data_IF_270212119176
#
_entry.id   IF_270212119176
#
_cell.length_a   1.000
_cell.length_b   1.000
_cell.length_c   1.000
_cell.angle_alpha   90.00
_cell.angle_beta   90.00
_cell.angle_gamma   90.00
#
_symmetry.space_group_name_H-M   'P 1'
#
loop_
_entity.id
_entity.type
_entity.pdbx_description
1 polymer ?
#
# COMPACT_ATOMS: atom_id res chain seq x y z
N UNK A 1 33.40 50.62 -22.72
CA UNK A 1 32.06 49.76 -21.69
C UNK A 1 31.72 48.57 -21.70
N UNK A 2 32.38 47.82 -22.11
CA UNK A 2 31.98 46.21 -22.16
C UNK A 2 32.72 45.19 -21.32
N UNK A 3 33.35 45.59 -20.95
CA UNK A 3 34.63 44.14 -19.89
C UNK A 3 34.00 43.90 -18.61
N UNK A 4 32.70 44.94 -18.01
CA UNK A 4 32.69 44.76 -16.72
C UNK A 4 30.86 43.44 -16.51
N UNK A 5 31.03 43.40 -17.69
CA UNK A 5 29.19 42.45 -17.70
C UNK A 5 29.57 40.85 -18.09
N UNK A 6 30.92 40.48 -18.80
CA UNK A 6 30.66 39.00 -18.89
C UNK A 6 31.32 38.44 -16.87
N UNK A 7 31.98 39.05 -16.19
CA UNK A 7 32.53 38.71 -14.91
C UNK A 7 30.93 38.56 -13.58
N UNK A 8 30.24 39.52 -13.90
CA UNK A 8 28.53 39.38 -13.28
C UNK A 8 27.74 38.14 -14.11
N UNK A 9 27.56 38.14 -15.20
CA UNK A 9 26.70 36.84 -15.45
C UNK A 9 27.48 35.46 -15.12
N UNK A 10 28.84 35.36 -15.13
CA UNK A 10 29.31 34.30 -14.55
C UNK A 10 29.17 33.81 -13.20
N UNK A 11 29.40 35.24 -12.11
CA UNK A 11 29.10 34.51 -10.36
C UNK A 11 27.34 34.29 -10.59
N UNK A 12 26.66 34.60 -11.03
CA UNK A 12 25.32 34.41 -10.87
C UNK A 12 24.86 33.00 -11.47
N UNK A 13 25.73 32.43 -12.42
CA UNK A 13 25.47 31.19 -12.70
C UNK A 13 26.11 30.02 -11.85
N UNK A 14 27.37 30.19 -11.50
CA UNK A 14 28.00 29.62 -10.26
C UNK A 14 27.02 29.65 -8.95
N UNK A 15 26.46 30.94 -8.55
CA UNK A 15 25.81 30.49 -7.43
C UNK A 15 24.61 30.48 -7.66
N UNK A 16 24.08 30.21 -8.95
CA UNK A 16 22.56 29.16 -8.70
C UNK A 16 22.81 27.63 -8.84
N UNK A 17 24.40 27.34 -9.42
CA UNK A 17 24.38 25.89 -9.04
C UNK A 17 24.79 25.79 -8.14
N UNK A 18 25.24 26.30 -6.95
CA UNK A 18 25.60 25.72 -5.57
C UNK A 18 24.20 25.70 -4.87
N UNK A 19 23.45 26.61 -5.48
CA UNK A 19 21.64 26.81 -4.14
C UNK A 19 21.26 25.37 -4.79
N UNK A 20 20.89 24.70 -6.42
CA UNK A 20 20.95 23.54 -6.53
C UNK A 20 21.11 22.46 -6.48
N UNK A 21 22.73 22.25 -6.40
CA UNK A 21 23.33 21.07 -5.53
C UNK A 21 22.90 21.16 -3.70
N UNK A 22 22.63 22.35 -3.09
CA UNK A 22 22.63 22.38 -1.86
C UNK A 22 21.11 21.78 -1.72
N UNK A 23 20.01 22.19 -2.54
CA UNK A 23 18.41 21.70 -2.78
C UNK A 23 18.39 20.37 -2.91
N UNK A 24 19.11 19.76 -3.62
CA UNK A 24 19.60 17.59 -3.87
C UNK A 24 20.07 17.44 -2.65
N UNK A 25 21.20 17.81 -2.06
CA UNK A 25 21.92 17.64 -0.54
C UNK A 25 20.59 16.87 -0.02
N UNK A 26 20.13 18.10 0.14
CA UNK A 26 19.02 18.73 1.77
C UNK A 26 17.85 18.04 1.04
N UNK A 27 17.37 17.41 -0.03
CA UNK A 27 16.13 16.64 -0.56
C UNK A 27 16.50 15.58 -0.20
N UNK A 28 18.26 14.88 -0.27
CA UNK A 28 18.35 13.37 -0.33
C UNK A 28 18.60 13.12 1.38
N UNK A 29 19.58 13.91 2.08
CA UNK A 29 19.51 14.07 3.42
C UNK A 29 17.76 13.85 4.31
N UNK A 30 16.69 15.08 4.22
CA UNK A 30 15.67 14.53 4.02
C UNK A 30 14.53 13.05 3.70
N UNK A 31 15.08 12.57 2.94
CA UNK A 31 14.52 11.33 2.51
C UNK A 31 15.06 10.12 3.77
N UNK A 32 16.40 10.29 3.09
CA UNK A 32 17.12 9.33 4.26
C UNK A 32 17.09 9.49 5.73
N UNK A 33 16.53 10.00 6.14
CA UNK A 33 16.65 10.77 7.31
C UNK A 33 15.54 10.87 7.93
N UNK A 34 13.70 10.68 7.38
CA UNK A 34 12.75 10.73 7.32
C UNK A 34 12.55 8.58 7.53
N UNK A 35 12.15 9.09 9.33
CA UNK A 35 12.10 7.51 10.07
C UNK A 35 10.97 6.77 9.52
N UNK A 36 10.48 5.47 8.81
CA UNK A 36 9.67 4.83 8.64
C UNK A 36 8.76 4.88 9.97
N UNK A 37 7.43 5.17 9.73
CA UNK A 37 6.99 5.04 10.80
C UNK A 37 6.44 4.12 11.33
N UNK A 38 7.27 3.82 12.54
CA UNK A 38 7.31 3.03 13.34
C UNK A 38 6.02 3.41 14.23
N UNK A 39 4.78 2.64 13.62
CA UNK A 39 3.59 2.38 14.74
C UNK A 39 4.06 1.34 16.13
N UNK A 40 4.09 2.21 17.20
CA UNK A 40 4.63 1.46 18.56
C UNK A 40 3.89 0.24 18.53
N UNK A 41 4.67 -1.00 18.97
CA UNK A 41 3.58 -2.41 18.95
C UNK A 41 2.49 -2.39 20.11
N UNK A 42 2.80 -1.07 21.19
CA UNK A 42 1.69 -0.95 22.20
C UNK A 42 0.68 -0.26 21.77
N UNK A 43 0.61 0.16 20.51
CA UNK A 43 -0.61 0.85 19.98
C UNK A 43 -0.57 -0.20 18.82
N UNK A 44 -0.62 -0.83 18.61
CA UNK A 44 -0.84 -2.38 17.59
C UNK A 44 -1.52 -3.11 18.97
N UNK A 45 -1.15 -3.39 19.95
CA UNK A 45 -1.68 -4.33 21.11
C UNK A 45 -2.73 -3.84 21.54
N UNK A 46 -3.21 -2.38 21.75
CA UNK A 46 -4.11 -1.75 21.88
C UNK A 46 -5.51 -1.13 21.06
N UNK A 47 -5.03 -1.76 19.17
CA UNK A 47 -6.09 -1.61 18.58
C UNK A 47 -6.81 -3.10 18.31
N UNK A 48 -6.22 -3.82 19.50
CA UNK A 48 -7.02 -5.45 19.00
C UNK A 48 -8.03 -5.55 19.30
N UNK A 49 -8.33 -4.58 20.31
CA UNK A 49 -9.28 -4.85 21.52
C UNK A 49 -10.37 -4.76 20.80
N UNK A 50 -10.90 -3.97 20.09
CA UNK A 50 -12.35 -3.67 18.76
C UNK A 50 -12.30 -4.19 17.97
N UNK A 51 -11.71 -4.06 16.75
CA UNK A 51 -12.57 -4.50 15.76
C UNK A 51 -11.31 -5.45 14.48
N UNK A 52 -11.50 -6.56 13.90
CA UNK A 52 -10.84 -7.29 13.49
C UNK A 52 -10.62 -6.76 11.79
N UNK A 53 -9.32 -6.63 11.29
CA UNK A 53 -8.94 -5.97 10.22
C UNK A 53 -8.67 -7.19 9.19
N UNK A 54 -9.02 -6.94 7.21
CA UNK A 54 -9.21 -7.99 6.66
C UNK A 54 -8.52 -7.06 5.25
N UNK A 55 -7.24 -7.52 4.71
CA UNK A 55 -6.83 -6.76 3.57
C UNK A 55 -7.57 -7.67 2.54
N UNK A 56 -8.31 -7.07 1.50
CA UNK A 56 -8.15 -7.83 0.19
C UNK A 56 -6.99 -7.11 -0.51
N UNK A 57 -6.33 -8.32 -1.13
CA UNK A 57 -4.93 -8.35 -1.78
C UNK A 57 -5.45 -8.55 -3.02
N UNK A 58 -5.03 -7.53 -4.17
CA UNK A 58 -5.51 -7.15 -5.63
C UNK A 58 -6.65 -6.91 -5.64
N UNK A 59 -7.46 -6.38 -4.74
CA UNK A 59 -8.69 -5.48 -5.21
C UNK A 59 -8.65 -4.52 -5.58
N UNK A 60 -7.83 -3.70 -6.34
CA UNK A 60 -7.66 -2.49 -7.11
C UNK A 60 -7.36 -3.02 -8.46
N UNK A 61 -8.95 -2.50 -9.34
CA UNK A 61 -8.66 -2.48 -10.89
C UNK A 61 -7.82 -1.70 -11.34
N UNK A 62 -6.53 -2.07 -12.10
CA UNK A 62 -4.98 -1.57 -12.08
C UNK A 62 -5.02 -0.55 -13.26
N UNK A 63 -6.11 0.44 -13.08
CA UNK A 63 -6.20 1.57 -14.10
C UNK A 63 -6.86 2.67 -13.80
N UNK A 64 -6.44 3.69 -14.12
CA UNK A 64 -7.58 5.03 -14.09
C UNK A 64 -9.23 4.56 -15.02
N UNK A 65 -8.86 3.90 -15.75
CA UNK A 65 -10.25 3.33 -16.53
C UNK A 65 -11.18 1.92 -16.15
N UNK A 66 -10.66 1.55 -15.34
CA UNK A 66 -11.17 0.42 -14.28
C UNK A 66 -11.52 1.29 -12.80
N UNK A 67 -12.31 2.35 -13.39
CA UNK A 67 -12.52 3.40 -11.88
C UNK A 67 -14.08 2.50 -10.90
N UNK A 68 -14.51 1.75 -12.23
CA UNK A 68 -15.29 0.98 -11.74
C UNK A 68 -15.07 -0.37 -10.71
N UNK A 69 -15.24 -0.49 -9.93
CA UNK A 69 -14.50 -1.79 -9.01
C UNK A 69 -15.11 -2.88 -9.47
N UNK A 70 -13.88 -3.87 -8.87
CA UNK A 70 -14.29 -5.03 -9.85
C UNK A 70 -15.29 -5.75 -9.16
N UNK A 71 -16.18 -6.48 -10.00
CA UNK A 71 -17.40 -7.11 -9.20
C UNK A 71 -17.34 -7.94 -8.33
N UNK A 72 -16.25 -8.47 -8.36
CA UNK A 72 -16.01 -9.43 -7.36
C UNK A 72 -15.46 -8.60 -5.99
N UNK A 73 -14.97 -7.72 -6.12
CA UNK A 73 -14.37 -7.03 -4.64
C UNK A 73 -16.02 -6.00 -4.70
N UNK A 74 -16.33 -5.65 -5.39
CA UNK A 74 -17.86 -4.92 -5.16
C UNK A 74 -18.90 -5.50 -4.74
N UNK A 75 -18.68 -6.58 -4.61
CA UNK A 75 -19.61 -7.67 -4.29
C UNK A 75 -18.81 -8.17 -2.32
N UNK A 76 -17.80 -8.32 -2.25
CA UNK A 76 -17.23 -8.12 -0.84
C UNK A 76 -17.21 -6.32 -0.22
N UNK A 77 -17.42 -5.77 -0.81
CA UNK A 77 -17.50 -4.39 0.38
C UNK A 77 -16.32 -3.73 0.91
N UNK A 78 -16.57 -3.11 1.15
CA UNK A 78 -15.14 -2.06 1.84
C UNK A 78 -16.05 -1.83 3.50
N UNK A 79 -14.92 -1.34 4.23
CA UNK A 79 -15.34 -0.96 5.61
C UNK A 79 -15.92 -1.72 6.65
N UNK A 80 -16.28 -1.01 7.48
CA UNK A 80 -17.04 -1.67 8.64
C UNK A 80 -18.26 -1.92 8.61
N UNK A 81 -19.21 -1.23 7.45
CA UNK A 81 -20.63 -1.93 7.59
C UNK A 81 -20.95 -2.77 6.92
N UNK A 82 -20.02 -3.74 6.28
CA UNK A 82 -20.45 -4.41 6.04
C UNK A 82 -20.98 -5.91 6.13
N UNK A 83 -20.15 -6.12 7.41
CA UNK A 83 -20.75 -7.25 8.00
C UNK A 83 -22.05 -7.28 9.16
N UNK A 84 -22.34 -6.03 8.86
CA UNK A 84 -23.64 -5.24 9.67
C UNK A 84 -24.88 -5.64 8.97
N UNK A 85 -24.46 -5.13 7.31
CA UNK A 85 -25.29 -5.37 6.30
C UNK A 85 -25.77 -7.01 5.98
N UNK A 86 -24.57 -7.84 6.14
CA UNK A 86 -24.91 -9.08 5.76
C UNK A 86 -25.45 -10.06 6.92
N UNK A 87 -25.65 -9.05 8.43
CA UNK A 87 -25.92 -9.96 8.93
C UNK A 87 -25.46 -10.98 9.70
N UNK A 88 -23.63 -10.78 10.15
CA UNK A 88 -22.72 -11.62 10.25
C UNK A 88 -23.26 -11.73 11.90
N UNK A 89 -22.66 -12.35 12.53
CA UNK A 89 -22.25 -12.72 14.29
C UNK A 89 -21.58 -12.07 14.82
N UNK A 90 -20.40 -11.34 13.56
CA UNK A 90 -19.18 -10.99 13.90
C UNK A 90 -18.93 -9.35 13.23
N UNK A 91 -19.44 -9.01 14.42
CA UNK A 91 -19.92 -7.02 12.96
C UNK A 91 -18.36 -6.01 13.35
N UNK A 92 -17.80 -6.34 14.23
CA UNK A 92 -16.45 -5.49 14.40
C UNK A 92 -15.29 -5.98 13.92
N UNK A 93 -15.93 -6.18 12.56
CA UNK A 93 -14.40 -5.94 11.42
C UNK A 93 -14.81 -5.34 10.45
N UNK A 94 -13.32 -4.86 9.46
CA UNK A 94 -13.10 -3.89 8.52
C UNK A 94 -12.53 -4.65 7.56
N UNK A 95 -12.69 -4.87 6.49
CA UNK A 95 -12.15 -4.81 5.33
C UNK A 95 -11.96 -3.50 4.32
N UNK A 96 -10.33 -3.80 4.16
CA UNK A 96 -9.51 -2.95 3.51
C UNK A 96 -9.22 -3.20 1.95
N UNK A 97 -8.62 -2.35 1.54
CA UNK A 97 -8.57 -2.82 0.01
C UNK A 97 -7.44 -2.22 -0.40
N UNK A 98 -6.92 -1.33 0.11
CA UNK A 98 -5.94 -0.19 0.02
C UNK A 98 -4.84 -0.93 0.58
N UNK A 99 -3.88 -1.69 0.06
CA UNK A 99 -2.84 -2.37 0.75
C UNK A 99 -1.61 -1.06 1.01
N UNK A 100 -1.77 0.17 1.21
CA UNK A 100 -0.86 1.25 1.43
C UNK A 100 -1.55 2.04 2.55
N UNK A 101 -2.27 1.60 3.14
CA UNK A 101 -2.94 2.00 4.53
C UNK A 101 -2.10 1.76 5.65
N UNK A 102 -1.81 0.73 5.73
CA UNK A 102 -1.13 -0.04 6.63
C UNK A 102 -0.21 -1.46 6.33
N UNK A 103 1.07 -0.99 6.96
CA UNK A 103 1.92 -2.38 6.92
C UNK A 103 0.96 -3.97 6.95
N UNK A 104 1.69 -5.17 6.88
CA UNK A 104 1.30 -6.29 6.48
C UNK A 104 0.83 -7.06 8.01
N UNK A 105 1.40 -6.49 8.87
CA UNK A 105 1.18 -7.29 9.89
C UNK A 105 0.09 -6.72 11.15
N UNK A 106 -0.46 -5.03 10.52
CA UNK A 106 -1.77 -4.87 10.81
C UNK A 106 -3.04 -5.57 10.59
N UNK A 107 -2.96 -6.22 9.63
CA UNK A 107 -4.34 -7.00 8.89
C UNK A 107 -4.45 -8.32 10.05
N UNK A 108 -5.42 -8.90 10.73
CA UNK A 108 -5.74 -10.18 10.99
C UNK A 108 -6.14 -11.44 10.19
N UNK A 109 -6.14 -11.06 8.90
CA UNK A 109 -6.07 -11.56 7.68
C UNK A 109 -5.93 -11.22 6.29
N UNK A 110 -4.94 -11.58 5.56
CA UNK A 110 -5.19 -11.13 4.15
C UNK A 110 -5.75 -11.86 3.06
N UNK A 111 -6.64 -11.35 2.44
CA UNK A 111 -7.46 -12.35 1.21
C UNK A 111 -6.71 -11.93 0.18
N UNK A 112 -6.21 -12.68 -1.15
CA UNK A 112 -5.75 -12.82 -1.99
C UNK A 112 -6.56 -13.55 -2.80
N UNK A 113 -7.26 -12.71 -3.83
CA UNK A 113 -7.84 -13.22 -4.98
C UNK A 113 -7.08 -13.48 -5.94
N UNK A 114 -6.89 -14.57 -6.62
CA UNK A 114 -6.48 -14.78 -7.62
C UNK A 114 -7.61 -14.34 -9.02
N UNK A 115 -7.48 -14.27 -10.08
CA UNK A 115 -7.80 -14.07 -11.48
C UNK A 115 -6.58 -13.89 -12.73
N UNK A 116 -7.07 -14.18 -13.81
CA UNK A 116 -6.84 -14.17 -15.02
C UNK A 116 -6.30 -12.23 -15.26
N UNK A 117 -6.49 -11.62 -14.66
CA UNK A 117 -6.68 -10.13 -15.00
C UNK A 117 -5.27 -9.15 -14.23
N UNK A 118 -4.38 -10.23 -13.67
CA UNK A 118 -3.01 -9.27 -13.29
C UNK A 118 -2.75 -8.10 -14.17
N UNK A 119 -3.03 -6.86 -14.08
CA UNK A 119 -2.74 -5.49 -14.70
C UNK A 119 -1.39 -5.17 -14.56
N UNK A 120 -1.08 -5.00 -13.33
CA UNK A 120 0.08 -4.48 -12.61
C UNK A 120 0.91 -5.25 -12.37
N UNK A 121 2.25 -5.04 -12.39
CA UNK A 121 3.42 -5.83 -11.46
C UNK A 121 3.15 -6.00 -10.09
N UNK A 122 2.64 -5.05 -9.51
CA UNK A 122 2.41 -4.99 -7.90
C UNK A 122 0.92 -5.81 -7.57
N UNK A 123 0.70 -5.67 -9.03
CA UNK A 123 -0.84 -7.19 -8.17
C UNK A 123 0.11 -8.39 -8.37
N UNK A 124 1.05 -8.41 -9.43
CA UNK A 124 1.76 -10.33 -9.52
C UNK A 124 2.08 -10.47 -8.13
N UNK A 125 2.74 -9.69 -7.36
CA UNK A 125 3.86 -9.92 -5.74
C UNK A 125 2.97 -10.52 -5.32
N UNK A 126 3.26 -11.49 -4.68
CA UNK A 126 2.48 -11.75 -3.27
C UNK A 126 2.82 -11.04 -1.98
N UNK A 127 2.07 -11.45 -0.76
CA UNK A 127 2.36 -10.60 0.16
C UNK A 127 3.42 -10.63 1.07
N UNK A 128 4.63 -10.11 0.73
CA UNK A 128 6.36 -10.46 1.48
C UNK A 128 6.00 -9.61 2.92
N UNK A 129 5.91 -10.65 3.68
CA UNK A 129 6.54 -10.55 5.01
C UNK A 129 8.07 -10.67 5.23
N UNK A 130 8.62 -9.29 6.26
CA UNK A 130 9.72 -9.03 6.20
C UNK A 130 10.61 -10.51 7.13
N UNK A 131 10.37 -10.33 8.15
CA UNK A 131 11.45 -11.52 9.27
C UNK A 131 10.34 -12.01 9.35
N UNK A 132 9.35 -11.87 9.79
CA UNK A 132 8.18 -13.29 10.27
C UNK A 132 7.07 -12.89 10.41
N UNK A 133 5.99 -13.46 10.15
CA UNK A 133 4.37 -13.44 9.96
C UNK A 133 3.99 -13.97 11.47
N UNK A 134 2.99 -12.82 11.60
CA UNK A 134 1.90 -13.18 12.94
C UNK A 134 1.36 -14.73 12.69
N UNK A 135 1.80 -15.21 13.93
CA UNK A 135 1.22 -16.21 13.84
C UNK A 135 -0.21 -16.65 13.78
N UNK A 136 -0.85 -15.93 14.39
CA UNK A 136 -2.71 -15.89 14.41
C UNK A 136 -3.28 -14.71 13.37
N UNK A 137 -2.56 -14.49 11.97
CA UNK A 137 -2.69 -13.97 11.19
C UNK A 137 -3.42 -15.05 10.06
N UNK A 138 -4.52 -14.81 9.35
CA UNK A 138 -4.85 -15.50 8.15
C UNK A 138 -4.49 -15.25 7.04
N UNK A 139 -4.14 -16.24 6.21
CA UNK A 139 -3.84 -16.08 4.85
C UNK A 139 -4.55 -16.57 4.16
N UNK A 140 -5.50 -16.49 3.20
CA UNK A 140 -6.72 -17.25 2.17
C UNK A 140 -6.56 -16.52 1.26
N UNK A 141 -6.46 -17.89 0.38
CA UNK A 141 -5.84 -18.07 -1.16
C UNK A 141 -7.71 -18.89 -2.00
N UNK A 142 -7.83 -17.27 -2.60
CA UNK A 142 -9.37 -17.54 -3.41
C UNK A 142 -8.80 -17.34 -5.23
N UNK A 143 -9.21 -18.36 -6.09
CA UNK A 143 -9.24 -18.47 -7.27
C UNK A 143 -10.63 -18.32 -7.84
N UNK A 144 -10.81 -18.12 -8.82
CA UNK A 144 -12.50 -17.79 -9.62
C UNK A 144 -12.15 -19.65 -10.33
N UNK A 145 -11.35 -19.89 -10.71
CA UNK A 145 -11.56 -21.45 -11.51
C UNK A 145 -10.63 -22.43 -10.90
N UNK A 146 -11.11 -23.61 -10.43
CA UNK A 146 -10.22 -24.66 -9.78
C UNK A 146 -9.09 -24.40 -10.35
N UNK A 147 -7.76 -24.31 -9.52
CA UNK A 147 -6.44 -24.68 -10.15
C UNK A 147 -6.06 -25.33 -10.99
N UNK A 148 -5.77 -25.43 -12.44
CA UNK A 148 -5.43 -26.80 -13.30
C UNK A 148 -5.13 -27.95 -12.61
N UNK A 149 -4.04 -28.02 -11.80
CA UNK A 149 -3.70 -29.13 -10.71
C UNK A 149 -5.42 -29.82 -10.01
N UNK A 150 -5.97 -29.40 -9.84
CA UNK A 150 -7.45 -29.79 -9.38
C UNK A 150 -8.64 -30.46 -10.35
N UNK A 151 -8.17 -29.99 -11.65
CA UNK A 151 -8.69 -30.77 -12.89
C UNK A 151 -8.92 -32.30 -12.91
N UNK A 152 -9.88 -32.75 -13.21
CA UNK A 152 -9.77 -34.13 -12.89
C UNK A 152 -9.73 -35.06 -14.01
#
# INVERSE_FOLDING_TARGET
>A
MQWFGRKMRSSVKISAFVILVGILILYNLLRVTAPPIKISWEQYVQQQNGTKSILLWNASGGTLQSKKGRVEVTSFGTGKSVFAGENCTYTRCEIVDNRRDRPLEFYDAIFVLFNDEFVTADQLKMPEFGIKRNQSQRLVFASQEAPPALKP
#
